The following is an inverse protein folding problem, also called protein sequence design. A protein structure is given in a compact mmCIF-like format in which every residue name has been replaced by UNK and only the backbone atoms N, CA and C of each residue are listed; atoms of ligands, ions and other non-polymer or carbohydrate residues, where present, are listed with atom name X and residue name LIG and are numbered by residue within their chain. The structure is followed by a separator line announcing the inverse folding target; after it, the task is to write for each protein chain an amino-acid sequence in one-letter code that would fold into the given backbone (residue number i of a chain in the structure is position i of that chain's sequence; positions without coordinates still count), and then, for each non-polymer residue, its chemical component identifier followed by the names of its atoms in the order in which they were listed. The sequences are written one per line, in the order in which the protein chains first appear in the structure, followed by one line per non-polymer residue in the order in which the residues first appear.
data_IF_340908390918
#
_entry.id   IF_340908390918
#
_cell.length_a   1.000
_cell.length_b   1.000
_cell.length_c   1.000
_cell.angle_alpha   90.00
_cell.angle_beta   90.00
_cell.angle_gamma   90.00
#
_symmetry.space_group_name_H-M   'P 1'
#
loop_
_entity.id
_entity.type
_entity.pdbx_description
1 polymer ?
#
# COMPACT_ATOMS: atom_id res chain seq x y z
N UNK A 1 -3.98 8.30 3.40
CA UNK A 1 -2.88 7.00 3.35
C UNK A 1 -1.82 7.75 2.42
N UNK A 2 -1.97 8.29 1.36
CA UNK A 2 -1.01 9.00 0.83
C UNK A 2 -0.31 9.86 1.94
N UNK A 3 -1.37 10.53 2.62
CA UNK A 3 -0.71 11.61 3.86
C UNK A 3 0.10 10.75 4.81
N UNK A 4 0.00 9.81 5.00
CA UNK A 4 0.12 9.15 6.34
C UNK A 4 1.44 8.73 6.47
N UNK A 5 2.43 8.72 7.20
CA UNK A 5 3.96 8.81 7.52
C UNK A 5 3.99 6.77 6.87
N UNK A 6 4.27 6.31 6.49
CA UNK A 6 4.92 4.53 6.54
C UNK A 6 6.07 4.61 5.76
N UNK A 7 6.66 3.61 5.47
CA UNK A 7 8.13 3.23 4.75
C UNK A 7 7.60 1.56 4.60
N UNK A 8 7.55 1.00 3.53
CA UNK A 8 7.55 -0.27 2.63
C UNK A 8 8.56 -0.52 1.67
N UNK A 9 8.88 -1.25 1.32
CA UNK A 9 9.87 -1.92 0.14
C UNK A 9 8.83 -1.89 -0.90
N UNK A 10 9.32 -2.01 -1.90
CA UNK A 10 9.38 -2.15 -3.07
C UNK A 10 7.47 -3.46 -3.19
N UNK A 11 8.84 -4.27 -2.38
CA UNK A 11 8.24 -5.73 -2.34
C UNK A 11 6.70 -5.55 -1.52
N UNK A 12 6.71 -5.11 -0.57
CA UNK A 12 5.23 -4.82 0.23
C UNK A 12 4.42 -3.94 -0.24
N UNK A 13 5.06 -2.79 -0.93
CA UNK A 13 4.36 -2.05 -1.55
C UNK A 13 3.56 -3.15 -2.86
N UNK A 14 4.29 -3.44 -3.76
CA UNK A 14 3.63 -4.31 -4.86
C UNK A 14 2.53 -5.77 -4.14
N UNK A 15 2.67 -5.90 -3.01
CA UNK A 15 1.73 -7.03 -2.29
C UNK A 15 0.37 -5.99 -1.98
N UNK A 16 1.03 -4.63 -1.28
CA UNK A 16 -0.70 -3.40 -1.27
C UNK A 16 -0.99 -3.34 -2.12
N UNK A 17 -0.64 -3.09 -3.41
CA UNK A 17 -1.17 -2.65 -4.50
C UNK A 17 -2.09 -4.12 -5.80
N UNK A 18 -1.50 -4.91 -5.21
CA UNK A 18 -2.16 -6.10 -5.69
C UNK A 18 -3.65 -6.12 -4.91
N UNK A 19 -3.69 -5.80 -3.43
CA UNK A 19 -4.67 -5.92 -2.47
C UNK A 19 -5.63 -4.64 -3.01
N UNK A 20 -5.31 -3.23 -3.34
CA UNK A 20 -5.65 -2.34 -3.83
C UNK A 20 -6.44 -2.35 -5.50
N UNK A 21 -6.35 -3.41 -6.14
CA UNK A 21 -6.76 -3.79 -6.82
C UNK A 21 -8.68 -4.32 -6.96
N UNK A 22 -8.19 -5.37 -5.64
CA UNK A 22 -9.15 -6.00 -5.48
C UNK A 22 -10.41 -5.16 -5.27
N UNK A 23 -10.26 -3.87 -4.14
CA UNK A 23 -11.09 -3.32 -3.96
C UNK A 23 -11.50 -1.85 -4.73
N UNK A 24 -10.84 -2.06 -6.04
CA UNK A 24 -11.54 -1.52 -7.26
C UNK A 24 -13.18 -2.20 -7.89
N UNK A 25 -12.57 -3.86 -8.25
CA UNK A 25 -13.92 -4.20 -8.37
C UNK A 25 -14.84 -4.44 -7.29
N UNK A 26 -14.85 -4.63 -6.46
CA UNK A 26 -16.07 -4.25 -5.01
C UNK A 26 -17.22 -3.77 -5.36
N UNK A 27 -18.13 -3.97 -5.26
CA UNK A 27 -19.38 -2.72 -5.10
C UNK A 27 -19.33 -1.95 -3.86
N UNK A 28 -19.36 -0.64 -3.97
CA UNK A 28 -20.03 -0.02 -2.69
C UNK A 28 -21.26 -0.01 -1.78
N UNK A 29 -22.09 -1.12 -2.06
CA UNK A 29 -22.98 -1.78 -1.41
C UNK A 29 -22.91 -2.97 -0.87
N UNK A 30 -21.69 -3.84 -1.29
CA UNK A 30 -21.02 -4.61 -0.18
C UNK A 30 -20.18 -4.41 0.96
N UNK A 31 -20.20 -4.90 1.93
CA UNK A 31 -19.67 -4.89 3.41
C UNK A 31 -18.20 -5.20 2.87
N UNK A 32 -17.28 -4.01 3.32
CA UNK A 32 -15.83 -3.98 3.15
C UNK A 32 -15.60 -5.34 4.12
N UNK A 33 -14.90 -6.20 3.15
CA UNK A 33 -14.41 -7.35 2.94
C UNK A 33 -12.99 -6.89 3.40
N UNK A 34 -12.41 -7.12 4.63
CA UNK A 34 -11.21 -7.60 5.34
C UNK A 34 -10.10 -8.17 4.81
N UNK A 35 -10.35 -9.18 4.54
CA UNK A 35 -9.73 -10.51 3.65
C UNK A 35 -9.46 -10.02 1.93
N UNK A 36 -8.02 -10.50 1.74
CA UNK A 36 -7.57 -10.32 0.22
C UNK A 36 -6.88 -11.15 -0.07
N UNK A 37 -6.24 -11.55 -1.27
CA UNK A 37 -5.72 -12.85 -1.62
C UNK A 37 -5.28 -12.26 -2.40
N UNK A 38 -3.60 -12.73 -2.96
CA UNK A 38 -2.13 -12.40 -3.49
C UNK A 38 -2.14 -13.51 -4.07
N UNK A 39 -1.96 -13.61 -5.34
CA UNK A 39 -1.66 -14.66 -6.15
C UNK A 39 -0.28 -14.60 -6.81
N UNK A 40 0.77 -15.78 -6.43
CA UNK A 40 2.48 -15.38 -6.92
C UNK A 40 2.58 -15.37 -8.31
N UNK A 41 1.54 -16.17 -9.02
CA UNK A 41 1.50 -15.66 -10.70
C UNK A 41 1.33 -14.28 -11.19
N UNK A 42 -0.31 -13.49 -10.70
CA UNK A 42 -0.38 -12.36 -10.51
C UNK A 42 0.87 -11.23 -10.21
N UNK A 43 1.58 -11.66 -9.34
CA UNK A 43 2.63 -10.73 -8.86
C UNK A 43 3.64 -11.15 -10.42
N UNK A 44 4.23 -12.51 -10.57
CA UNK A 44 4.89 -12.59 -11.65
C UNK A 44 4.37 -12.00 -12.97
N UNK A 45 3.29 -11.72 -13.28
CA UNK A 45 2.77 -11.66 -14.84
C UNK A 45 2.83 -9.65 -14.43
N UNK A 46 2.12 -9.08 -13.50
CA UNK A 46 2.25 -7.73 -13.15
C UNK A 46 3.34 -6.64 -12.93
N UNK A 47 4.29 -7.26 -12.32
CA UNK A 47 6.18 -7.07 -12.24
C UNK A 47 7.08 -7.25 -13.16
N UNK A 48 6.52 -8.36 -14.20
CA UNK A 48 7.15 -9.03 -14.76
C UNK A 48 9.16 -9.55 -13.85
N UNK A 49 8.74 -10.58 -13.37
CA UNK A 49 9.88 -11.15 -12.41
C UNK A 49 9.23 -12.76 -12.37
N UNK A 50 10.54 -13.96 -12.80
CA UNK A 50 10.64 -14.87 -12.05
C UNK A 50 9.57 -15.25 -11.38
N UNK A 51 8.79 -16.37 -11.36
CA UNK A 51 8.13 -16.95 -10.33
C UNK A 51 8.84 -17.41 -9.15
N UNK A 52 10.15 -17.79 -8.97
CA UNK A 52 10.67 -17.63 -7.92
C UNK A 52 11.04 -16.81 -6.90
N UNK A 53 11.21 -15.46 -7.98
CA UNK A 53 11.65 -14.45 -7.10
C UNK A 53 9.92 -13.76 -6.55
N UNK A 54 8.96 -14.00 -7.00
CA UNK A 54 7.60 -13.70 -7.14
C UNK A 54 7.27 -14.22 -6.01
N UNK A 55 7.27 -15.60 -5.95
CA UNK A 55 6.97 -16.19 -4.59
C UNK A 55 7.60 -15.65 -3.41
N UNK A 56 9.44 -15.83 -3.11
CA UNK A 56 10.04 -14.75 -2.03
C UNK A 56 9.03 -13.35 -1.85
N UNK A 57 9.18 -12.88 -2.89
CA UNK A 57 8.84 -11.04 -2.63
C UNK A 57 7.61 -11.22 -1.96
N UNK A 58 6.50 -11.68 -2.82
CA UNK A 58 5.21 -12.00 -2.33
C UNK A 58 4.99 -12.63 -0.48
N UNK A 59 6.16 -13.12 -0.27
CA UNK A 59 6.10 -13.94 1.03
C UNK A 59 6.73 -12.45 1.91
N UNK A 60 7.88 -12.29 1.30
CA UNK A 60 8.60 -11.59 2.25
C UNK A 60 7.60 -9.29 2.62
N UNK A 61 7.28 -9.18 1.58
CA UNK A 61 6.08 -7.65 1.59
C UNK A 61 5.04 -8.31 2.55
N UNK A 62 4.29 -9.93 2.70
CA UNK A 62 3.24 -9.66 3.67
C UNK A 62 3.41 -10.21 5.07
N UNK A 63 5.18 -10.74 5.29
CA UNK A 63 5.34 -10.61 6.40
C UNK A 63 6.25 -8.92 6.81
N UNK A 64 6.32 -8.13 5.68
CA UNK A 64 6.40 -6.75 6.75
C UNK A 64 5.13 -5.91 6.64
N UNK A 65 4.05 -6.29 5.73
CA UNK A 65 2.87 -5.09 5.95
C UNK A 65 2.59 -5.71 7.36
N UNK A 66 2.42 -7.06 7.87
CA UNK A 66 2.23 -7.51 9.35
C UNK A 66 2.88 -6.86 10.29
N UNK A 67 4.45 -6.56 9.75
CA UNK A 67 5.20 -5.70 11.39
C UNK A 67 5.17 -4.71 11.33
N UNK A 68 4.38 -4.02 10.53
CA UNK A 68 4.16 -2.56 9.94
C UNK A 68 2.88 -1.51 10.12
N UNK A 69 3.18 -0.74 10.79
CA UNK A 69 1.79 0.12 11.19
C UNK A 69 2.32 1.18 9.99
N UNK A 70 0.69 2.14 9.86
CA UNK A 70 0.88 3.41 9.48
C UNK A 70 0.42 4.15 10.41
N UNK A 71 1.07 5.51 10.83
CA UNK A 71 1.21 6.57 11.75
C UNK A 71 0.45 7.93 10.68
N UNK A 72 -0.63 8.04 11.75
CA UNK A 72 -1.65 8.89 11.38
C UNK A 72 -1.08 9.98 12.61
N UNK A 73 -1.32 11.57 12.15
CA UNK A 73 -1.48 12.87 12.89
C UNK A 73 -2.67 13.40 12.55
N UNK A 74 -3.36 13.28 13.69
CA UNK A 74 -4.82 13.70 13.72
C UNK A 74 -5.22 15.13 14.20
N UNK A 75 -5.55 16.20 13.33
CA UNK A 75 -5.07 17.80 14.05
C UNK A 75 -5.91 18.13 14.96
N UNK A 76 -7.00 17.02 15.76
CA UNK A 76 -7.57 17.59 16.70
C UNK A 76 -8.29 15.82 17.20
N UNK A 77 -7.66 15.95 18.37
CA UNK A 77 -8.32 14.67 18.96
C UNK A 77 -7.53 14.43 20.71
N UNK A 78 -7.85 13.78 20.80
CA UNK A 78 -6.67 13.35 22.77
C UNK A 78 -5.39 12.59 22.20
N UNK A 79 -4.61 12.40 21.14
CA UNK A 79 -3.70 12.36 20.67
C UNK A 79 -3.29 12.75 19.61
N UNK A 80 -2.07 13.44 19.82
CA UNK A 80 -0.98 13.72 18.73
C UNK A 80 -0.76 12.57 17.84
N UNK A 81 -0.70 11.25 17.71
CA UNK A 81 0.04 10.65 16.92
C UNK A 81 -0.57 9.17 16.73
N UNK A 82 -0.98 8.75 16.15
CA UNK A 82 -1.95 7.13 16.44
C UNK A 82 -1.42 6.05 15.01
N UNK A 83 -0.50 5.10 15.52
CA UNK A 83 -0.11 4.38 14.76
C UNK A 83 -1.54 3.25 14.62
N UNK A 84 -1.66 2.48 13.73
CA UNK A 84 -2.49 1.12 13.34
C UNK A 84 -1.92 0.03 12.31
N UNK A 85 -1.69 -0.64 12.86
CA UNK A 85 -1.30 -2.07 12.08
C UNK A 85 -1.91 -2.07 10.80
N UNK A 86 -1.09 -2.54 9.60
CA UNK A 86 -1.03 -2.83 8.71
C UNK A 86 -2.53 -4.14 8.32
N UNK A 87 -2.09 -4.82 9.07
CA UNK A 87 -3.11 -6.36 8.83
C UNK A 87 -3.37 -6.84 10.38
N UNK A 88 -4.31 -7.46 10.19
CA UNK A 88 -5.26 -8.49 11.60
C UNK A 88 -4.38 -9.71 11.77
N UNK A 89 -4.13 -10.06 10.71
CA UNK A 89 -3.78 -11.55 10.53
C UNK A 89 -2.76 -11.66 8.85
N UNK A 90 -1.73 -12.01 8.58
CA UNK A 90 -0.55 -12.50 7.50
C UNK A 90 -1.09 -13.85 7.85
N UNK A 91 -2.43 -13.88 6.80
CA UNK A 91 -2.42 -15.60 6.21
C UNK A 91 -1.74 -16.37 5.61
N UNK A 92 -1.83 -17.90 5.74
CA UNK A 92 -1.34 -18.75 5.34
C UNK A 92 -1.19 -18.89 3.75
N UNK A 93 0.26 -19.32 3.31
CA UNK A 93 0.09 -19.09 1.76
C UNK A 93 -0.86 -21.07 1.59
N UNK A 94 -1.26 -21.02 0.70
CA UNK A 94 -2.35 -21.91 0.19
C UNK A 94 -1.43 -22.95 -0.80
N UNK A 95 -1.30 -24.16 -0.77
CA UNK A 95 -0.79 -25.08 -1.95
C UNK A 95 -0.12 -24.58 -3.11
N UNK A 96 -1.42 -23.66 -3.80
CA UNK A 96 -1.39 -23.24 -5.39
C UNK A 96 -0.93 -21.85 -5.13
N UNK A 97 -0.17 -21.33 -3.91
CA UNK A 97 0.60 -19.80 -3.86
C UNK A 97 0.16 -19.07 -3.98
N UNK A 98 -1.45 -19.16 -3.26
CA UNK A 98 -2.41 -17.82 -2.96
C UNK A 98 -1.84 -17.53 -1.51
N UNK A 99 -1.97 -16.30 -1.67
CA UNK A 99 -1.58 -15.49 0.17
C UNK A 99 -3.14 -14.75 0.66
N UNK A 100 -3.29 -15.72 1.61
CA UNK A 100 -4.93 -14.47 2.09
C UNK A 100 -4.36 -13.47 3.07
N UNK A 101 -4.71 -12.25 3.19
CA UNK A 101 -4.44 -11.25 3.84
C UNK A 101 -5.10 -10.36 4.50
N UNK A 102 -5.76 -10.26 6.21
CA UNK A 102 -6.82 -9.81 6.49
C UNK A 102 -6.13 -8.49 7.35
N UNK A 103 -6.88 -7.05 6.60
CA UNK A 103 -6.17 -5.88 6.63
C UNK A 103 -7.16 -5.37 8.13
N UNK A 104 -6.87 -4.25 9.06
CA UNK A 104 -7.38 -4.04 10.32
C UNK A 104 -7.90 -3.24 9.65
N UNK A 105 -9.90 -3.43 10.12
CA UNK A 105 -10.77 -2.54 10.16
C UNK A 105 -10.62 -1.44 10.42
N UNK A 106 -9.85 -1.19 10.67
CA UNK A 106 -9.68 0.50 11.09
C UNK A 106 -8.88 0.99 10.08
N UNK A 107 -8.25 0.48 8.72
CA UNK A 107 -7.11 0.60 8.18
C UNK A 107 -7.86 0.89 6.56
N UNK A 108 -8.61 -0.41 6.50
CA UNK A 108 -9.94 -0.88 6.17
C UNK A 108 -10.68 0.41 5.14
N UNK A 109 -11.48 1.58 5.12
CA UNK A 109 -12.07 2.42 4.90
C UNK A 109 -10.80 3.15 4.03
N UNK A 110 -10.11 3.53 4.58
CA UNK A 110 -8.64 4.27 3.91
C UNK A 110 -7.90 3.35 2.39
N UNK A 111 -8.14 2.01 2.32
CA UNK A 111 -8.13 1.26 1.11
C UNK A 111 -9.06 1.56 -0.11
N UNK A 112 -10.35 1.32 0.33
CA UNK A 112 -11.41 1.67 -0.47
C UNK A 112 -11.17 3.11 -0.88
N UNK A 113 -11.13 4.24 -0.08
CA UNK A 113 -11.06 5.24 -0.80
C UNK A 113 -9.43 5.07 -1.88
N UNK A 114 -8.79 4.51 -1.49
CA UNK A 114 -7.55 4.40 -1.98
C UNK A 114 -7.56 3.73 -3.36
N UNK A 115 -8.15 2.85 -3.37
CA UNK A 115 -8.36 1.79 -4.20
C UNK A 115 -9.02 2.57 -5.47
N UNK A 116 -10.44 3.60 -5.30
CA UNK A 116 -11.34 3.92 -6.36
C UNK A 116 -10.19 5.35 -7.08
N UNK A 117 -9.09 5.89 -5.97
CA UNK A 117 -8.45 6.87 -6.94
C UNK A 117 -6.80 6.24 -7.67
N UNK A 118 -6.77 4.83 -6.93
CA UNK A 118 -5.25 4.29 -7.38
C UNK A 118 -5.21 3.63 -8.67
N UNK A 119 -6.57 3.32 -8.78
CA UNK A 119 -6.67 2.50 -10.23
C UNK A 119 -6.49 3.56 -11.64
N UNK A 120 -6.71 4.94 -11.64
CA UNK A 120 -6.40 6.04 -12.46
C UNK A 120 -4.76 5.49 -12.36
N UNK A 121 -4.37 5.06 -11.56
CA UNK A 121 -2.87 5.10 -11.72
C UNK A 121 -2.51 3.99 -12.42
N UNK A 122 -1.82 3.90 -13.48
CA UNK A 122 -0.81 2.95 -14.68
C UNK A 122 -0.47 1.81 -13.80
N UNK A 123 -0.40 0.71 -12.54
CA UNK A 123 0.39 -0.29 -11.57
C UNK A 123 1.39 -0.46 -12.85
N UNK A 124 1.19 -0.88 -13.91
CA UNK A 124 2.52 -0.46 -15.15
C UNK A 124 3.15 0.54 -14.99
N UNK A 125 2.83 2.01 -14.76
CA UNK A 125 3.92 3.03 -14.31
C UNK A 125 4.70 3.20 -13.30
N UNK A 126 3.72 2.84 -12.46
CA UNK A 126 4.65 1.70 -11.06
C UNK A 126 5.72 0.75 -10.95
N UNK A 127 5.22 0.04 -11.16
CA UNK A 127 5.77 -1.24 -11.96
C UNK A 127 7.29 -0.96 -12.14
N UNK A 128 7.28 0.02 -13.18
CA UNK A 128 8.57 0.30 -13.46
C UNK A 128 9.30 1.21 -12.69
N UNK A 129 9.20 1.04 -11.51
CA UNK A 129 9.76 2.14 -10.60
C UNK A 129 10.61 1.73 -9.61
N UNK A 130 11.76 1.26 -9.26
CA UNK A 130 12.68 1.09 -8.50
C UNK A 130 12.60 0.94 -7.07
N UNK A 131 12.51 2.36 -6.94
CA UNK A 131 13.17 3.37 -5.31
C UNK A 131 11.96 3.41 -4.80
N UNK A 132 11.56 3.01 -3.42
CA UNK A 132 10.52 3.06 -2.64
C UNK A 132 10.00 4.48 -2.76
N UNK A 133 10.96 5.31 -2.69
CA UNK A 133 10.97 6.97 -1.83
C UNK A 133 10.54 7.76 -3.39
N UNK A 134 10.93 7.20 -4.54
CA UNK A 134 10.32 7.70 -5.87
C UNK A 134 9.14 7.16 -6.20
N UNK A 135 8.68 5.76 -5.99
CA UNK A 135 7.22 5.85 -5.83
C UNK A 135 6.17 6.37 -5.09
N UNK A 136 6.91 6.60 -3.87
CA UNK A 136 5.70 7.42 -3.15
C UNK A 136 6.08 8.89 -3.41
N UNK A 137 6.87 9.18 -4.01
CA UNK A 137 6.48 10.77 -4.83
C UNK A 137 5.99 10.81 -5.69
N UNK A 138 6.08 9.61 -6.70
CA UNK A 138 5.08 9.76 -7.72
C UNK A 138 3.41 9.59 -7.17
N UNK A 139 3.08 8.88 -6.71
CA UNK A 139 1.59 8.70 -5.44
C UNK A 139 1.10 10.07 -5.11
N UNK A 140 2.06 10.63 -4.49
CA UNK A 140 1.89 12.14 -4.35
C UNK A 140 1.39 12.95 -4.92
N UNK A 141 2.21 12.95 -6.03
CA UNK A 141 2.20 13.83 -7.58
C UNK A 141 0.88 13.79 -8.29
N UNK A 142 0.61 12.45 -8.02
CA UNK A 142 -0.62 11.56 -8.41
C UNK A 142 -2.26 12.27 -8.36
N UNK A 143 -1.73 12.56 -6.64
CA UNK A 143 -2.83 13.07 -5.92
C UNK A 143 -3.26 14.66 -6.42
N UNK A 144 -2.88 15.10 -6.69
CA UNK A 144 -2.64 16.47 -6.86
C UNK A 144 -2.53 16.82 -8.75
N UNK A 145 -2.71 15.97 -8.95
CA UNK A 145 -3.02 15.93 -10.89
C UNK A 145 -4.29 16.38 -11.70
N UNK A 146 -5.41 16.99 -10.53
CA UNK A 146 -6.74 17.50 -10.87
C UNK A 146 -6.27 19.27 -11.01
N UNK A 147 -5.32 19.27 -9.78
CA UNK A 147 -4.80 20.73 -9.10
C UNK A 147 -3.56 21.08 -10.09
N UNK A 148 -2.68 19.96 -10.76
CA UNK A 148 -1.50 20.15 -11.55
C UNK A 148 -0.16 20.70 -10.64
N UNK A 149 -0.25 21.50 -9.48
CA UNK A 149 -0.11 21.83 -8.28
C UNK A 149 0.17 21.20 -7.26
N UNK A 150 1.29 20.75 -6.66
CA UNK A 150 1.60 20.62 -5.00
C UNK A 150 2.63 21.31 -4.67
N UNK A 151 2.24 21.82 -3.43
CA UNK A 151 2.31 22.81 -2.46
C UNK A 151 2.79 21.92 -0.87
N UNK A 152 4.18 21.99 -0.66
CA UNK A 152 4.25 21.42 0.36
C UNK A 152 5.32 22.13 0.90
N UNK A 153 5.86 21.67 2.69
CA UNK A 153 7.17 21.79 2.94
C UNK A 153 8.07 21.15 3.26
N UNK A 154 9.22 21.45 3.41
CA UNK A 154 10.58 20.33 3.73
C UNK A 154 10.50 19.53 4.81
N UNK A 155 10.05 20.20 5.90
CA UNK A 155 9.92 19.08 7.10
C UNK A 155 8.73 18.09 7.07
N UNK A 156 7.40 18.64 6.70
CA UNK A 156 6.50 17.71 5.96
C UNK A 156 7.05 16.76 5.01
N UNK A 157 7.96 16.77 3.94
CA UNK A 157 8.16 15.74 3.00
C UNK A 157 9.16 14.88 3.95
N UNK A 158 9.98 15.49 4.47
CA UNK A 158 11.10 14.99 5.51
C UNK A 158 10.28 13.67 6.47
N UNK A 159 9.49 14.00 7.37
CA UNK A 159 8.75 13.31 8.24
C UNK A 159 8.11 12.12 7.53
N UNK A 160 6.96 12.63 6.66
CA UNK A 160 6.15 11.58 5.76
C UNK A 160 6.86 10.61 5.22
N UNK A 161 7.86 11.04 4.22
CA UNK A 161 8.83 10.25 4.09
C UNK A 161 9.57 9.08 4.64
N UNK A 162 9.67 9.28 5.78
CA UNK A 162 11.24 8.61 6.80
C UNK A 162 11.96 8.99 6.24
N UNK A 163 12.89 9.95 5.31
CA UNK A 163 13.79 10.17 5.17
C UNK A 163 14.95 10.18 6.28
N UNK A 164 16.12 9.70 6.15
CA UNK A 164 17.22 9.80 6.80
C UNK A 164 17.74 11.48 7.91
N UNK A 165 18.30 11.80 8.81
CA UNK A 165 18.87 12.98 8.86
C UNK A 165 19.57 13.19 8.08
N UNK A 166 19.67 14.57 7.84
CA UNK A 166 20.79 15.06 7.00
C UNK A 166 21.98 15.56 7.83
#
# INVERSE_FOLDING_TARGET
LTEAAYHLSLKAKRVLWLCLMQTYFTDEEESANPIFTVAVADYEDIFNVSRNQASRDVKEGVFELSRSAIIFYPKTGRHDVIARPWLTEAGGRSSKGLWEIEFNHKVLPYLYVLGSQFTTYSLRDCGSLKNPRTVRLYESLCQFRSSQIWVTSHDWLSERFMLPES
#
